data_IF_566422621727
#
_entry.id   IF_566422621727
#
_cell.length_a   1.000
_cell.length_b   1.000
_cell.length_c   1.000
_cell.angle_alpha   90.00
_cell.angle_beta   90.00
_cell.angle_gamma   90.00
#
_symmetry.space_group_name_H-M   'P 1'
#
loop_
_entity.id
_entity.type
_entity.pdbx_description
1 polymer ?
#
# COMPACT_ATOMS: atom_id res chain seq x y z
N UNK A 1 -14.75 9.44 9.37
CA UNK A 1 -14.33 8.04 8.69
C UNK A 1 -15.07 9.22 7.14
N UNK A 2 -14.59 8.79 5.99
CA UNK A 2 -15.00 9.66 4.42
C UNK A 2 -15.79 8.87 3.65
N UNK A 3 -17.12 9.41 3.08
CA UNK A 3 -18.06 8.46 2.03
C UNK A 3 -17.17 7.55 1.08
N UNK A 4 -15.88 7.89 0.79
CA UNK A 4 -15.40 7.03 -0.01
C UNK A 4 -14.56 5.88 1.04
N UNK A 5 -13.70 6.40 1.74
CA UNK A 5 -13.55 4.69 2.65
C UNK A 5 -14.45 4.43 3.09
N UNK A 6 -15.54 4.70 3.56
CA UNK A 6 -16.46 3.85 3.74
C UNK A 6 -17.13 3.24 2.49
N UNK A 7 -17.19 3.54 1.37
CA UNK A 7 -17.58 2.50 0.49
C UNK A 7 -16.87 1.16 0.38
N UNK A 8 -15.61 1.50 0.50
CA UNK A 8 -14.18 1.29 0.07
C UNK A 8 -14.02 -0.13 1.31
N UNK A 9 -14.61 0.15 2.40
CA UNK A 9 -14.67 -0.64 3.37
C UNK A 9 -15.99 -1.49 3.42
N UNK A 10 -17.23 -1.08 2.85
CA UNK A 10 -18.57 -1.29 2.70
C UNK A 10 -19.06 -2.34 1.72
N UNK A 11 -18.27 -2.07 0.48
CA UNK A 11 -18.95 -2.20 -1.17
C UNK A 11 -17.42 -3.55 -1.19
N UNK A 12 -16.53 -3.04 -0.74
CA UNK A 12 -15.04 -3.99 -1.30
C UNK A 12 -14.60 -4.86 -0.52
N UNK A 13 -15.77 -4.71 1.00
CA UNK A 13 -15.24 -5.52 1.46
C UNK A 13 -13.84 -5.58 2.28
N UNK A 14 -13.15 -4.58 1.98
CA UNK A 14 -12.06 -4.47 2.45
C UNK A 14 -11.42 -4.59 3.74
N UNK A 15 -10.82 -5.54 4.30
CA UNK A 15 -10.46 -5.51 5.89
C UNK A 15 -9.68 -4.02 6.79
N UNK A 16 -10.40 -3.91 7.62
CA UNK A 16 -9.33 -2.68 8.23
C UNK A 16 -8.83 -3.48 9.44
N UNK A 17 -7.13 -2.74 9.49
CA UNK A 17 -6.15 -3.54 10.14
C UNK A 17 -5.71 -2.48 11.42
N UNK A 18 -5.74 -2.94 12.46
CA UNK A 18 -4.78 -2.22 13.52
C UNK A 18 -3.47 -2.84 14.01
N UNK A 19 -2.59 -2.56 15.20
CA UNK A 19 -1.73 -2.83 15.73
C UNK A 19 -1.84 -4.60 16.25
N UNK A 20 -2.91 -5.08 16.63
CA UNK A 20 -3.05 -6.26 16.91
C UNK A 20 -3.69 -6.75 16.05
N UNK A 21 -4.17 -6.73 15.05
CA UNK A 21 -4.65 -7.44 13.84
C UNK A 21 -4.02 -7.69 12.51
N UNK A 22 -3.00 -6.72 12.13
CA UNK A 22 -2.17 -6.53 11.29
C UNK A 22 -1.20 -7.50 10.90
N UNK A 23 -1.08 -8.61 11.95
CA UNK A 23 0.16 -9.79 12.23
C UNK A 23 -0.68 -10.53 11.39
N UNK A 24 -1.88 -11.01 11.91
CA UNK A 24 -2.99 -12.22 11.37
C UNK A 24 -3.00 -11.93 9.33
N UNK A 25 -3.34 -10.77 9.37
CA UNK A 25 -3.69 -10.37 8.11
C UNK A 25 -2.11 -10.45 7.24
N UNK A 26 -1.11 -10.33 7.58
CA UNK A 26 0.10 -10.18 7.15
C UNK A 26 0.25 -12.15 7.02
N UNK A 27 0.59 -13.16 7.92
CA UNK A 27 0.43 -14.32 7.76
C UNK A 27 -0.52 -15.24 6.99
N UNK A 28 -2.10 -14.38 7.24
CA UNK A 28 -3.21 -14.74 5.98
C UNK A 28 -2.41 -15.12 4.59
N UNK A 29 -2.47 -13.52 4.36
CA UNK A 29 -1.90 -13.54 2.87
C UNK A 29 -0.41 -14.32 2.68
N UNK A 30 0.47 -14.72 3.25
CA UNK A 30 1.67 -15.25 2.96
C UNK A 30 1.29 -16.57 3.63
N UNK A 31 0.15 -16.79 3.65
CA UNK A 31 -0.35 -18.39 3.83
C UNK A 31 -1.47 -18.65 3.09
N UNK A 32 -1.37 -17.85 1.94
CA UNK A 32 -2.17 -18.57 0.63
C UNK A 32 -1.23 -18.01 -0.61
N UNK A 33 -0.32 -17.91 -0.29
CA UNK A 33 1.24 -17.37 -1.10
C UNK A 33 0.96 -16.03 -1.54
N UNK A 34 0.28 -15.24 -1.03
CA UNK A 34 -0.14 -13.65 -1.32
C UNK A 34 0.72 -12.59 -0.90
N UNK A 35 1.17 -11.74 -1.36
CA UNK A 35 1.40 -10.14 -0.94
C UNK A 35 0.55 -9.19 -0.26
N UNK A 36 0.81 -8.68 0.73
CA UNK A 36 -0.23 -7.96 1.35
C UNK A 36 0.03 -6.46 0.63
N UNK A 37 -1.08 -5.64 0.27
CA UNK A 37 -0.95 -4.45 -0.02
C UNK A 37 -1.47 -3.40 1.12
N UNK A 38 -1.15 -2.60 1.79
CA UNK A 38 -1.62 -1.71 3.04
C UNK A 38 -2.34 -0.22 2.24
N UNK A 39 -3.06 0.10 2.94
CA UNK A 39 -3.21 1.53 2.13
C UNK A 39 -2.94 2.42 3.82
N UNK A 40 -2.69 3.54 3.55
CA UNK A 40 -2.47 4.52 5.07
C UNK A 40 -3.15 5.70 4.29
N UNK A 41 -3.94 5.90 4.98
CA UNK A 41 -5.17 7.06 3.98
C UNK A 41 -4.90 8.56 4.62
N UNK A 42 -4.12 8.60 6.27
CA UNK A 42 -3.96 9.95 6.93
C UNK A 42 -5.24 10.10 7.25
N UNK A 43 -5.44 11.41 7.37
CA UNK A 43 -7.06 11.82 8.06
C UNK A 43 -7.91 12.01 7.32
N UNK A 44 -8.35 11.19 6.22
CA UNK A 44 -8.90 10.83 5.38
C UNK A 44 -9.02 11.73 3.85
N UNK A 45 -9.96 11.41 3.19
CA UNK A 45 -10.41 11.73 1.92
C UNK A 45 -10.70 13.66 1.62
N UNK A 46 -10.25 14.47 3.07
CA UNK A 46 -9.92 15.86 3.32
C UNK A 46 -8.90 16.36 1.95
N UNK A 47 -7.86 15.67 1.77
CA UNK A 47 -6.86 15.45 0.85
C UNK A 47 -7.08 14.85 -0.84
N UNK A 48 -7.22 15.91 -1.43
CA UNK A 48 -7.16 15.36 -2.75
C UNK A 48 -6.82 14.14 -3.49
N UNK A 49 -5.76 13.99 -2.93
CA UNK A 49 -4.63 12.54 -3.56
C UNK A 49 -5.23 11.31 -2.75
N UNK A 50 -5.53 11.82 -1.25
CA UNK A 50 -6.45 10.60 -1.04
C UNK A 50 -7.03 10.05 -1.16
N UNK A 51 -8.19 10.74 -2.05
CA UNK A 51 -9.25 10.33 -2.84
C UNK A 51 -8.51 9.61 -3.93
N UNK A 52 -8.10 10.10 -4.71
CA UNK A 52 -7.39 9.31 -5.68
C UNK A 52 -6.77 7.96 -5.56
N UNK A 53 -5.78 7.77 -4.81
CA UNK A 53 -5.56 6.34 -4.06
C UNK A 53 -6.73 5.60 -3.72
N UNK A 54 -8.06 6.40 -3.13
CA UNK A 54 -8.68 5.53 -2.49
C UNK A 54 -9.65 4.68 -4.18
N UNK A 55 -9.84 5.24 -5.08
CA UNK A 55 -9.88 5.25 -6.24
C UNK A 55 -9.30 4.13 -6.64
N UNK A 56 -8.25 4.15 -7.01
CA UNK A 56 -6.93 3.66 -7.63
C UNK A 56 -7.08 2.00 -7.04
N UNK A 57 -6.92 2.28 -5.75
CA UNK A 57 -6.35 1.16 -4.64
C UNK A 57 -7.27 -0.07 -5.01
N UNK A 58 -8.65 -0.20 -5.34
CA UNK A 58 -9.51 -0.91 -5.63
C UNK A 58 -9.10 -1.96 -6.92
N UNK A 59 -9.09 -0.97 -8.34
CA UNK A 59 -8.27 -1.58 -9.49
C UNK A 59 -6.40 -1.85 -9.41
N UNK A 60 -6.05 -1.66 -8.41
CA UNK A 60 -4.87 -2.62 -8.42
C UNK A 60 -4.92 -3.62 -7.85
N UNK A 61 -6.04 -4.19 -6.38
CA UNK A 61 -6.29 -5.33 -5.95
C UNK A 61 -6.93 -5.97 -7.23
N UNK A 62 -7.40 -5.65 -8.24
CA UNK A 62 -8.83 -6.40 -8.86
C UNK A 62 -7.51 -6.95 -10.20
N UNK A 63 -6.39 -5.73 -10.65
CA UNK A 63 -5.14 -6.09 -11.44
C UNK A 63 -4.53 -7.54 -10.78
N UNK A 64 -3.85 -7.36 -10.09
CA UNK A 64 -3.15 -8.56 -9.42
C UNK A 64 -3.61 -8.95 -7.90
N UNK A 65 -5.65 -9.40 -8.45
CA UNK A 65 -5.95 -10.01 -7.97
C UNK A 65 -5.60 -11.55 -7.27
N UNK A 66 -4.56 -12.18 -8.00
CA UNK A 66 -4.20 -13.25 -7.92
C UNK A 66 -2.82 -13.66 -7.12
N UNK A 67 -2.29 -12.32 -6.92
CA UNK A 67 -0.90 -12.06 -6.11
C UNK A 67 -1.01 -11.24 -5.33
N UNK A 68 -2.17 -9.99 -5.26
CA UNK A 68 -2.41 -9.38 -3.92
C UNK A 68 -3.61 -9.39 -3.04
N UNK A 69 -3.17 -9.56 -1.90
CA UNK A 69 -4.45 -9.17 -0.56
C UNK A 69 -4.42 -7.73 -0.12
N UNK A 70 -5.71 -7.15 -0.37
CA UNK A 70 -5.76 -5.55 0.28
C UNK A 70 -6.34 -5.29 1.53
N UNK A 71 -5.38 -4.26 2.82
CA UNK A 71 -6.05 -4.11 3.94
C UNK A 71 -6.05 -2.23 3.95
N UNK A 72 -7.03 -1.52 4.45
CA UNK A 72 -6.56 -0.67 4.97
C UNK A 72 -6.24 -0.53 6.64
N UNK A 73 -5.30 0.16 7.07
CA UNK A 73 -4.87 0.53 8.33
C UNK A 73 -5.60 1.55 8.84
N UNK A 74 -5.76 1.28 10.12
CA UNK A 74 -6.83 2.23 10.66
C UNK A 74 -6.50 3.34 11.59
N UNK A 75 -6.94 4.35 10.83
CA UNK A 75 -6.42 6.00 11.11
C UNK A 75 -5.88 6.07 12.37
N UNK A 76 -6.06 5.28 13.97
CA UNK A 76 -5.99 5.33 14.97
C UNK A 76 -4.67 4.57 14.83
N UNK A 77 -4.16 3.42 14.33
CA UNK A 77 -2.60 2.72 14.42
C UNK A 77 -1.52 3.10 13.30
N UNK A 78 -2.48 4.33 12.32
CA UNK A 78 -0.89 4.62 11.47
C UNK A 78 -0.16 4.86 12.14
N UNK A 79 0.16 5.99 13.34
CA UNK A 79 0.87 6.79 13.70
C UNK A 79 1.82 5.61 14.53
N UNK A 80 1.68 4.52 15.13
CA UNK A 80 2.50 3.57 15.53
C UNK A 80 2.70 2.66 14.46
N UNK A 81 2.32 1.90 13.81
CA UNK A 81 2.59 1.29 12.44
C UNK A 81 3.32 2.16 11.46
N UNK A 82 3.78 3.52 11.05
CA UNK A 82 4.63 4.30 10.05
C UNK A 82 6.23 4.16 10.19
N UNK A 83 6.76 3.77 11.67
CA UNK A 83 7.74 3.29 11.67
C UNK A 83 8.26 1.62 11.10
N UNK A 84 7.03 0.79 11.53
CA UNK A 84 7.26 -0.46 10.93
C UNK A 84 7.32 -0.55 9.42
N UNK A 85 6.21 0.14 8.85
CA UNK A 85 6.06 0.15 7.42
C UNK A 85 6.55 1.04 6.71
N UNK A 86 7.14 1.78 7.12
CA UNK A 86 8.50 2.73 6.67
C UNK A 86 7.16 4.07 5.81
N UNK A 87 6.40 3.70 6.34
CA UNK A 87 5.09 4.97 5.73
C UNK A 87 4.91 6.37 6.37
N UNK A 88 5.94 6.90 5.92
CA UNK A 88 6.21 8.24 6.55
C UNK A 88 5.22 9.66 6.57
N UNK A 89 4.39 9.36 5.03
CA UNK A 89 3.90 10.12 4.55
C UNK A 89 2.40 9.63 4.21
N UNK A 90 1.07 10.49 4.17
CA UNK A 90 -0.04 9.94 3.88
C UNK A 90 -0.32 10.82 2.86
N UNK A 91 -1.31 10.38 1.83
CA UNK A 91 -1.48 8.57 1.86
C UNK A 91 -0.30 7.95 1.19
N UNK A 92 -0.04 6.73 1.64
CA UNK A 92 0.52 5.61 1.29
C UNK A 92 0.22 4.33 1.13
N UNK A 93 0.95 3.74 -0.31
CA UNK A 93 0.54 2.24 -0.29
C UNK A 93 1.87 1.33 0.31
N UNK A 94 2.28 0.48 1.08
CA UNK A 94 2.96 -0.73 1.34
C UNK A 94 2.79 -2.06 1.14
N UNK A 95 3.49 -2.13 0.31
CA UNK A 95 3.76 -3.78 -0.25
C UNK A 95 4.53 -4.62 0.85
N UNK A 96 4.11 -5.35 1.13
CA UNK A 96 4.38 -6.70 2.21
C UNK A 96 4.66 -8.37 1.66
N UNK A 97 5.61 -8.53 1.86
CA UNK A 97 5.43 -10.05 1.68
C UNK A 97 6.09 -10.95 3.21
N UNK A 98 4.94 -11.20 3.58
CA UNK A 98 4.57 -11.66 5.05
C UNK A 98 4.40 -10.02 5.60
N UNK A 99 5.51 -10.98 6.98
CA UNK A 99 5.74 -10.05 8.08
C UNK A 99 6.75 -8.57 7.35
N UNK A 100 7.39 -8.78 6.39
CA UNK A 100 8.33 -7.81 5.57
C UNK A 100 8.32 -6.73 4.62
N UNK A 101 8.10 -5.03 4.92
CA UNK A 101 7.56 -4.22 4.37
C UNK A 101 8.85 -4.78 2.90
N UNK A 102 8.10 -4.49 1.64
CA UNK A 102 9.25 -4.78 0.05
C UNK A 102 9.09 -3.44 -0.15
N UNK A 103 8.18 -2.08 -0.11
CA UNK A 103 8.29 -0.57 -0.72
C UNK A 103 7.07 0.11 -0.29
N UNK A 104 7.45 0.98 -0.27
CA UNK A 104 6.40 1.86 0.24
C UNK A 104 5.78 3.12 -0.94
N UNK A 105 4.60 3.65 -1.30
CA UNK A 105 4.08 4.25 -2.49
C UNK A 105 3.73 5.44 -1.52
N UNK A 106 4.83 6.16 -0.88
CA UNK A 106 3.63 7.59 -0.84
C UNK A 106 3.57 8.37 -1.77
N UNK A 107 2.45 9.04 -1.71
CA UNK A 107 1.42 9.87 -2.90
C UNK A 107 0.93 9.05 -3.89
N UNK A 108 0.11 9.89 -4.79
CA UNK A 108 -0.26 9.43 -6.22
C UNK A 108 0.53 9.05 -7.13
N UNK A 109 0.98 7.48 -7.88
CA UNK A 109 1.18 7.81 -9.38
C UNK A 109 0.51 7.69 -10.38
N UNK A 110 1.24 7.62 -11.20
CA UNK A 110 0.49 7.56 -12.63
C UNK A 110 0.45 5.72 -12.47
N UNK A 111 -0.79 5.37 -13.64
CA UNK A 111 -1.43 3.76 -13.32
C UNK A 111 0.16 2.88 -13.97
N UNK A 112 0.44 3.07 -14.89
CA UNK A 112 1.89 2.68 -15.42
C UNK A 112 2.89 2.51 -14.52
N UNK A 113 3.54 3.53 -13.36
CA UNK A 113 4.35 3.11 -12.66
C UNK A 113 3.79 2.35 -11.41
N UNK A 114 2.59 2.73 -10.98
CA UNK A 114 1.83 1.70 -9.77
C UNK A 114 2.01 0.42 -10.72
N UNK A 115 1.67 -0.18 -11.76
CA UNK A 115 1.62 -1.66 -12.35
C UNK A 115 3.17 -2.27 -12.15
N UNK A 116 3.90 -1.09 -13.12
CA UNK A 116 5.65 -1.41 -13.31
C UNK A 116 6.38 -1.71 -11.97
N UNK A 117 6.00 -0.69 -10.70
CA UNK A 117 6.77 -1.15 -9.62
C UNK A 117 6.18 -2.59 -8.85
N UNK A 118 4.87 -2.60 -8.37
CA UNK A 118 4.46 -3.28 -8.01
C UNK A 118 4.68 -4.86 -8.62
N UNK A 119 5.00 -5.16 -9.82
CA UNK A 119 5.08 -6.06 -10.67
C UNK A 119 6.88 -6.44 -10.21
N UNK A 120 7.30 -5.71 -10.00
CA UNK A 120 9.10 -5.18 -9.67
C UNK A 120 8.90 -6.46 -8.01
N UNK A 121 8.05 -5.53 -7.27
CA UNK A 121 7.69 -5.97 -5.93
C UNK A 121 7.45 -7.69 -5.70
N UNK A 122 6.75 -7.93 -6.66
CA UNK A 122 6.21 -9.37 -6.68
C UNK A 122 6.91 -10.35 -6.83
N UNK A 123 8.27 -10.06 -7.19
CA UNK A 123 9.48 -10.65 -7.69
C UNK A 123 9.94 -11.38 -6.59
N UNK A 124 9.64 -12.92 -6.51
CA UNK A 124 10.38 -13.63 -5.07
C UNK A 124 11.76 -13.15 -4.92
N UNK A 125 13.07 -12.66 -5.77
CA UNK A 125 13.90 -11.94 -5.39
C UNK A 125 13.91 -10.81 -5.18
N UNK A 126 13.08 -10.24 -5.10
CA UNK A 126 12.94 -8.64 -4.46
C UNK A 126 13.77 -8.86 -2.77
N UNK A 127 14.62 -8.23 -2.24
CA UNK A 127 15.08 -8.28 -0.95
C UNK A 127 13.92 -7.44 -0.11
N UNK A 128 13.87 -7.97 1.20
CA UNK A 128 12.85 -7.08 1.96
C UNK A 128 13.40 -5.78 2.38
N UNK A 129 12.57 -4.42 2.06
CA UNK A 129 13.27 -2.83 2.60
C UNK A 129 13.73 -3.07 3.93
N UNK A 130 15.08 -3.36 3.69
CA UNK A 130 16.22 -2.88 4.89
C UNK A 130 16.39 -1.75 5.51
N UNK A 131 16.13 -1.36 6.42
CA UNK A 131 16.45 0.45 7.11
C UNK A 131 16.71 1.40 6.40
N UNK A 132 15.62 2.08 5.92
CA UNK A 132 15.28 3.71 5.31
C UNK A 132 16.38 4.03 4.72
N UNK A 133 16.64 3.04 3.42
CA UNK A 133 17.29 3.68 1.95
C UNK A 133 16.00 4.91 1.85
N UNK A 134 16.66 5.91 2.05
CA UNK A 134 15.98 7.18 1.46
C UNK A 134 15.66 7.17 0.11
N UNK A 135 13.88 7.80 0.22
CA UNK A 135 13.30 7.48 -1.80
C UNK A 135 14.78 7.60 -2.41
N UNK A 136 15.25 6.61 -2.96
CA UNK A 136 16.10 6.93 -4.69
C UNK A 136 14.97 7.32 -5.39
N UNK A 137 14.61 9.09 -5.44
CA UNK A 137 14.31 9.78 -6.52
C UNK A 137 15.13 9.37 -8.01
N UNK A 138 15.20 8.44 -8.34
CA UNK A 138 15.63 8.41 -9.87
C UNK A 138 14.52 9.07 -10.24
N UNK A 139 14.81 10.19 -10.23
CA UNK A 139 14.43 11.41 -11.55
C UNK A 139 14.89 10.75 -12.69
N UNK A 140 14.05 9.84 -13.59
CA UNK A 140 14.26 9.75 -14.88
C UNK A 140 13.75 11.09 -15.73
N UNK A 141 14.51 11.89 -15.79
CA UNK A 141 14.45 13.42 -16.94
C UNK A 141 14.56 12.42 -18.38
N UNK A 142 13.35 12.12 -18.53
CA UNK A 142 12.73 12.03 -20.24
C UNK A 142 13.55 13.53 -20.64
N UNK A 143 14.75 13.29 -21.27
CA UNK A 143 14.97 14.71 -21.97
C UNK A 143 14.46 14.08 -23.58
N UNK A 144 13.47 15.26 -23.66
CA UNK A 144 12.59 15.07 -24.78
C UNK A 144 14.23 15.85 -26.29
N UNK A 145 13.65 15.00 -27.22
CA UNK A 145 15.00 15.48 -28.51
C UNK A 145 13.99 16.77 -29.35
#
# INVERSE_FOLDING_TARGET
MSPLLRRLTERLALPVVDESSLDDFLDAAAGEGLHALLLLSGDGAQRAETADVLVIFPELLAHFSSSLRGALVAPEAEEKLRSRLFAFASPSLVAMRGREPLGVFPKVYDWADYIGKIERLLDPSTPALTGARRPQTEITFSRGA
#
